data_IF_841713471752
#
_entry.id   IF_841713471752
#
_cell.length_a   1.000
_cell.length_b   1.000
_cell.length_c   1.000
_cell.angle_alpha   90.00
_cell.angle_beta   90.00
_cell.angle_gamma   90.00
#
_symmetry.space_group_name_H-M   'P 1'
#
loop_
_entity.id
_entity.type
_entity.pdbx_description
1 polymer ?
#
# COMPACT_ATOMS: atom_id res chain seq x y z
N UNK A 1 30.15 40.82 -65.07
CA UNK A 1 30.84 40.29 -63.85
C UNK A 1 31.44 41.85 -63.54
N UNK A 2 31.61 41.99 -62.40
CA UNK A 2 31.28 41.52 -61.07
C UNK A 2 30.58 41.95 -60.06
N UNK A 3 30.26 41.20 -58.80
CA UNK A 3 30.13 41.66 -57.53
C UNK A 3 28.79 41.03 -56.82
N UNK A 4 28.80 40.02 -55.38
CA UNK A 4 27.60 39.83 -55.12
C UNK A 4 27.70 41.26 -53.72
N UNK A 5 25.84 41.04 -53.54
CA UNK A 5 25.93 41.72 -51.92
C UNK A 5 23.95 41.23 -51.96
N UNK A 6 24.62 40.28 -50.31
CA UNK A 6 23.51 39.63 -49.40
C UNK A 6 22.98 41.03 -49.11
N UNK A 7 21.29 41.25 -48.97
CA UNK A 7 20.99 41.13 -47.92
C UNK A 7 19.05 40.83 -48.09
N UNK A 8 18.76 39.82 -47.41
CA UNK A 8 17.25 39.49 -47.79
C UNK A 8 16.71 40.38 -46.70
N UNK A 9 15.34 40.91 -47.06
CA UNK A 9 14.29 41.97 -46.40
C UNK A 9 13.53 41.16 -45.57
N UNK A 10 13.35 41.18 -44.55
CA UNK A 10 12.73 40.83 -43.12
C UNK A 10 11.06 42.16 -43.34
N UNK A 11 9.82 41.45 -43.50
CA UNK A 11 9.16 41.77 -43.01
C UNK A 11 7.65 40.30 -42.42
N UNK A 12 7.60 40.55 -41.30
CA UNK A 12 7.06 41.10 -40.63
C UNK A 12 6.12 39.84 -39.82
N UNK A 13 6.62 39.11 -38.65
CA UNK A 13 6.04 37.77 -38.08
C UNK A 13 4.94 38.84 -36.82
N UNK A 14 3.63 38.36 -36.67
CA UNK A 14 2.86 38.71 -35.85
C UNK A 14 3.32 38.34 -34.10
N UNK A 15 3.27 39.96 -33.39
CA UNK A 15 3.55 39.64 -32.10
C UNK A 15 1.85 39.01 -31.16
N UNK A 16 2.58 38.11 -30.72
CA UNK A 16 1.60 37.71 -29.53
C UNK A 16 2.32 37.36 -28.00
N UNK A 17 3.18 38.62 -27.58
CA UNK A 17 3.78 38.25 -26.37
C UNK A 17 3.01 38.25 -25.06
N UNK A 18 2.36 37.19 -24.54
CA UNK A 18 1.74 37.22 -23.12
C UNK A 18 3.01 37.02 -22.07
N UNK A 19 3.32 38.14 -21.44
CA UNK A 19 4.28 37.68 -20.49
C UNK A 19 2.68 37.89 -18.93
N UNK A 20 2.99 36.72 -18.21
CA UNK A 20 2.73 36.59 -17.03
C UNK A 20 3.96 36.40 -15.83
N UNK A 21 3.93 36.99 -15.25
CA UNK A 21 5.38 36.59 -14.42
C UNK A 21 5.41 36.04 -13.10
N UNK A 22 6.28 35.07 -12.89
CA UNK A 22 6.54 33.91 -12.23
C UNK A 22 5.75 33.82 -10.54
N UNK A 23 5.52 32.46 -10.14
CA UNK A 23 5.01 32.66 -8.61
C UNK A 23 6.10 31.29 -8.94
N UNK A 24 7.22 31.87 -8.37
CA UNK A 24 8.33 30.71 -7.71
C UNK A 24 7.44 29.69 -6.59
N UNK A 25 6.50 28.60 -6.84
CA UNK A 25 6.75 27.99 -5.92
C UNK A 25 7.36 26.37 -6.48
N UNK A 26 8.95 26.79 -5.86
CA UNK A 26 9.77 25.28 -6.54
C UNK A 26 9.16 24.83 -4.93
N UNK A 27 8.34 23.99 -5.15
CA UNK A 27 7.85 22.50 -4.09
C UNK A 27 8.76 21.49 -4.25
N UNK A 28 10.48 21.72 -4.02
CA UNK A 28 10.70 21.01 -4.01
C UNK A 28 11.16 20.38 -2.67
N UNK A 29 9.60 19.50 -2.01
CA UNK A 29 10.16 18.70 -0.73
C UNK A 29 10.04 17.34 -1.62
N UNK A 30 10.93 17.16 -1.80
CA UNK A 30 11.38 15.41 -2.10
C UNK A 30 10.10 14.75 -2.15
N UNK A 31 9.99 14.43 -3.75
CA UNK A 31 9.32 12.30 -3.94
C UNK A 31 10.04 11.98 -3.40
N UNK A 32 10.17 11.60 -2.42
CA UNK A 32 10.77 10.35 -2.27
C UNK A 32 9.56 9.06 -2.28
N UNK A 33 9.28 8.71 -3.17
CA UNK A 33 8.78 7.28 -3.41
C UNK A 33 8.64 6.17 -2.37
N UNK A 34 7.47 5.74 -1.96
CA UNK A 34 6.75 4.82 -3.22
C UNK A 34 5.37 5.24 -3.04
N UNK A 35 4.89 5.07 -4.19
CA UNK A 35 3.25 4.68 -4.45
C UNK A 35 2.79 3.77 -3.07
N UNK A 36 1.79 4.06 -2.32
CA UNK A 36 1.06 3.16 -1.32
C UNK A 36 0.37 2.68 -2.68
N UNK A 37 0.64 1.51 -3.16
CA UNK A 37 -0.11 0.74 -3.89
C UNK A 37 -1.67 0.29 -3.52
N UNK A 38 -2.35 0.76 -3.00
CA UNK A 38 -4.05 0.35 -2.51
C UNK A 38 -4.24 -0.60 -3.45
N UNK A 39 -3.22 -1.15 -4.10
CA UNK A 39 -3.56 -2.56 -5.26
C UNK A 39 -2.94 -3.72 -4.41
N UNK A 40 -2.93 -4.15 -3.51
CA UNK A 40 -3.11 -5.24 -2.43
C UNK A 40 -4.07 -6.01 -2.91
N UNK A 41 -4.75 -6.17 -3.95
CA UNK A 41 -5.40 -7.39 -4.38
C UNK A 41 -6.62 -8.12 -3.42
N UNK A 42 -7.69 -6.99 -3.51
CA UNK A 42 -9.12 -7.54 -2.98
C UNK A 42 -9.49 -8.53 -4.38
N UNK A 43 -8.58 -10.08 -3.98
CA UNK A 43 -9.40 -10.99 -4.15
C UNK A 43 -10.84 -11.65 -3.61
N UNK A 44 -11.84 -11.07 -3.04
CA UNK A 44 -13.06 -11.06 -2.62
C UNK A 44 -13.39 -12.22 -3.62
N UNK A 45 -13.15 -13.41 -3.90
CA UNK A 45 -13.95 -14.35 -4.39
C UNK A 45 -14.87 -14.88 -3.33
N UNK A 46 -15.67 -14.58 -2.60
CA UNK A 46 -16.14 -15.09 -1.78
C UNK A 46 -17.90 -13.91 -1.60
N UNK A 47 -18.84 -14.64 -0.92
CA UNK A 47 -20.30 -13.99 -0.96
C UNK A 47 -19.63 -13.71 0.47
N UNK A 48 -19.56 -12.38 0.70
CA UNK A 48 -19.52 -11.43 2.21
C UNK A 48 -17.86 -11.46 2.80
N UNK A 49 -16.61 -11.90 1.95
CA UNK A 49 -15.23 -11.57 2.29
C UNK A 49 -15.03 -10.19 2.45
N UNK A 50 -14.51 -9.51 3.88
CA UNK A 50 -14.50 -8.01 3.65
C UNK A 50 -12.09 -8.28 4.49
N UNK A 51 -11.79 -7.24 3.98
CA UNK A 51 -10.59 -6.78 4.34
C UNK A 51 -10.83 -5.21 4.16
N UNK A 52 -10.56 -5.02 5.60
CA UNK A 52 -9.92 -3.32 6.17
C UNK A 52 -8.49 -3.22 6.31
N UNK A 53 -7.85 -2.24 5.49
CA UNK A 53 -6.37 -2.43 5.47
C UNK A 53 -6.30 -0.68 6.18
N UNK A 54 -5.32 -0.38 6.78
CA UNK A 54 -4.83 1.21 7.25
C UNK A 54 -3.49 1.07 7.34
N UNK A 55 -2.48 1.71 6.75
CA UNK A 55 -1.45 2.18 6.26
C UNK A 55 -0.92 3.54 7.02
N UNK A 56 -0.31 3.53 7.89
CA UNK A 56 0.51 4.98 8.30
C UNK A 56 1.85 4.75 8.22
N UNK A 57 2.78 5.66 7.95
CA UNK A 57 4.04 5.72 7.83
C UNK A 57 4.69 5.58 6.00
N UNK A 58 5.56 4.73 5.74
CA UNK A 58 6.60 4.38 4.77
C UNK A 58 6.82 3.34 4.05
N UNK A 59 6.62 2.85 3.20
CA UNK A 59 7.31 1.69 2.62
C UNK A 59 6.46 0.46 3.63
N UNK A 60 5.65 0.74 4.06
CA UNK A 60 4.91 -0.52 4.26
C UNK A 60 3.86 -1.28 3.43
N UNK A 61 3.83 -2.39 3.11
CA UNK A 61 3.28 -3.48 2.33
C UNK A 61 2.02 -4.81 3.47
N UNK A 62 0.71 -5.18 2.54
CA UNK A 62 0.58 -5.46 2.82
C UNK A 62 -0.50 -6.76 1.76
N UNK A 63 -0.63 -7.90 1.92
CA UNK A 63 -1.41 -8.89 1.08
C UNK A 63 -2.26 -9.66 1.64
N UNK A 64 -3.20 -9.81 1.06
CA UNK A 64 -4.41 -10.48 2.16
C UNK A 64 -4.97 -11.11 0.49
N UNK A 65 -5.73 -12.34 1.29
CA UNK A 65 -6.13 -13.32 -0.14
C UNK A 65 -7.33 -13.68 1.00
N UNK A 66 -8.61 -13.85 0.35
CA UNK A 66 -9.92 -14.92 1.13
C UNK A 66 -10.47 -15.70 0.24
N UNK A 67 -10.16 -16.52 -0.02
CA UNK A 67 -10.92 -18.13 -0.47
C UNK A 67 -12.34 -18.56 0.79
N UNK A 68 -13.11 -18.28 0.08
CA UNK A 68 -14.51 -18.86 1.37
C UNK A 68 -15.52 -17.71 0.95
N UNK A 69 -16.04 -17.84 2.31
CA UNK A 69 -17.21 -16.79 2.45
C UNK A 69 -17.33 -16.23 3.90
N UNK A 70 -17.48 -14.99 4.06
CA UNK A 70 -17.68 -14.34 5.37
C UNK A 70 -16.55 -14.42 6.29
N UNK A 71 -15.31 -14.28 5.42
CA UNK A 71 -13.71 -14.62 6.04
C UNK A 71 -13.83 -12.60 6.45
N UNK A 72 -13.34 -12.22 7.17
CA UNK A 72 -12.29 -10.92 7.65
C UNK A 72 -11.17 -11.00 8.10
N UNK A 73 -10.79 -9.57 7.56
CA UNK A 73 -9.43 -9.57 7.87
C UNK A 73 -9.04 -7.59 8.03
N UNK A 74 -8.89 -7.46 9.24
CA UNK A 74 -8.49 -5.99 10.06
C UNK A 74 -7.06 -5.76 9.83
N UNK A 75 -6.03 -5.31 9.35
CA UNK A 75 -5.03 -4.68 9.22
C UNK A 75 -4.55 -3.41 9.73
N UNK A 76 -4.22 -3.11 10.68
CA UNK A 76 -3.18 -1.73 10.65
C UNK A 76 -1.55 -1.80 10.90
N UNK A 77 -0.94 -1.11 9.78
CA UNK A 77 0.39 -0.76 9.95
C UNK A 77 0.59 0.88 10.13
N UNK A 78 1.48 1.09 11.27
CA UNK A 78 2.11 2.28 11.66
C UNK A 78 3.32 2.31 12.22
N UNK A 79 4.04 2.61 11.08
CA UNK A 79 5.61 2.87 11.10
C UNK A 79 6.74 2.49 9.63
N UNK A 80 7.33 1.98 9.65
CA UNK A 80 8.21 2.64 8.48
C UNK A 80 8.46 0.99 8.30
N UNK A 81 8.62 0.60 7.28
CA UNK A 81 8.73 -1.24 6.06
C UNK A 81 8.20 -2.34 6.74
N UNK A 82 7.03 -2.44 7.73
CA UNK A 82 6.27 -3.16 8.10
C UNK A 82 5.63 -3.93 6.79
N UNK A 83 5.79 -5.54 7.13
CA UNK A 83 5.05 -6.43 5.88
C UNK A 83 3.98 -7.31 6.61
N UNK A 84 2.77 -7.21 5.57
CA UNK A 84 1.90 -8.77 6.15
C UNK A 84 1.55 -8.70 5.16
N UNK A 85 1.52 -10.21 5.49
CA UNK A 85 0.50 -11.50 4.33
C UNK A 85 0.09 -12.20 5.23
N UNK A 86 -1.56 -12.11 4.60
CA UNK A 86 -2.76 -13.17 5.35
C UNK A 86 -2.96 -13.53 3.70
N UNK A 87 -3.84 -15.38 4.38
CA UNK A 87 -3.97 -16.00 3.40
C UNK A 87 -5.54 -16.86 4.33
N UNK A 88 -6.74 -16.55 4.15
CA UNK A 88 -7.83 -17.38 4.83
C UNK A 88 -8.41 -18.04 4.04
N UNK A 89 -8.42 -19.41 4.22
CA UNK A 89 -8.96 -20.61 3.31
C UNK A 89 -10.59 -21.07 4.23
N UNK A 90 -11.72 -20.77 3.92
CA UNK A 90 -13.10 -21.50 4.97
C UNK A 90 -13.81 -20.36 5.06
N UNK A 91 -14.68 -21.00 5.70
CA UNK A 91 -15.31 -19.39 6.09
C UNK A 91 -15.74 -19.11 7.68
N UNK A 92 -16.26 -17.84 7.86
CA UNK A 92 -15.75 -17.25 9.16
C UNK A 92 -14.82 -16.99 9.98
N UNK A 93 -13.43 -17.26 9.03
CA UNK A 93 -12.64 -16.82 9.56
C UNK A 93 -12.11 -15.31 10.23
N UNK A 94 -11.63 -14.95 11.08
CA UNK A 94 -11.33 -13.53 11.57
C UNK A 94 -9.56 -13.26 11.67
N UNK A 95 -9.38 -12.24 11.37
CA UNK A 95 -7.70 -11.91 11.66
C UNK A 95 -7.99 -10.41 12.03
N UNK A 96 -7.19 -9.87 13.02
CA UNK A 96 -6.70 -8.55 13.45
C UNK A 96 -5.39 -8.78 13.65
N UNK A 97 -5.03 -7.88 13.12
CA UNK A 97 -3.12 -7.26 13.32
C UNK A 97 -3.41 -5.69 12.83
N UNK A 98 -1.89 -5.96 14.27
CA UNK A 98 -1.82 -4.60 14.26
C UNK A 98 -0.22 -4.68 14.15
N UNK A 99 0.69 -3.82 13.32
CA UNK A 99 2.34 -3.52 13.61
C UNK A 99 2.22 -2.33 13.85
N UNK A 100 2.98 -2.16 14.84
CA UNK A 100 3.01 -0.55 15.46
C UNK A 100 4.23 -0.77 15.34
N UNK A 101 5.74 -0.18 14.75
CA UNK A 101 6.97 0.05 15.00
C UNK A 101 7.37 0.07 13.33
N UNK A 102 8.99 -0.18 13.37
CA UNK A 102 9.51 -0.35 12.32
C UNK A 102 10.29 -2.20 12.19
N UNK A 103 9.74 -2.28 10.46
CA UNK A 103 10.50 -3.76 10.28
C UNK A 103 9.95 -4.82 11.06
N UNK A 104 8.78 -4.83 11.24
CA UNK A 104 7.59 -6.05 11.55
C UNK A 104 7.19 -6.43 10.40
N UNK A 105 7.05 -8.19 10.91
CA UNK A 105 6.83 -8.97 9.46
C UNK A 105 5.63 -9.97 10.27
N UNK A 106 4.69 -10.28 9.92
CA UNK A 106 3.31 -11.34 9.46
C UNK A 106 3.43 -11.91 8.56
N UNK A 107 3.35 -13.22 8.61
CA UNK A 107 2.84 -14.37 7.57
C UNK A 107 1.88 -14.96 8.12
N UNK A 108 0.42 -14.92 7.80
CA UNK A 108 -0.83 -15.57 8.43
C UNK A 108 -1.35 -16.09 7.68
N UNK A 109 -1.89 -17.80 8.16
CA UNK A 109 -2.79 -18.65 7.26
C UNK A 109 -3.29 -19.31 8.40
N UNK A 110 -4.91 -18.62 7.23
CA UNK A 110 -5.98 -20.09 8.70
C UNK A 110 -6.65 -20.46 7.47
N UNK A 111 -6.75 -21.66 7.67
CA UNK A 111 -7.76 -22.84 7.21
C UNK A 111 -8.36 -22.90 7.83
N UNK A 112 -9.64 -23.67 7.50
CA UNK A 112 -10.82 -23.96 8.31
C UNK A 112 -11.99 -22.61 8.43
N UNK A 113 -12.94 -22.88 9.73
CA UNK A 113 -13.86 -22.22 9.61
C UNK A 113 -14.17 -21.51 11.26
N UNK A 114 -14.70 -20.46 11.76
CA UNK A 114 -14.79 -19.79 12.82
C UNK A 114 -13.53 -19.91 14.02
N UNK A 115 -12.54 -19.25 12.59
CA UNK A 115 -10.91 -19.26 13.62
C UNK A 115 -10.92 -17.94 14.02
N UNK A 116 -10.49 -17.51 14.68
CA UNK A 116 -9.76 -16.05 15.18
C UNK A 116 -8.12 -16.22 15.31
N UNK A 117 -7.61 -14.94 14.71
CA UNK A 117 -6.37 -14.77 14.99
C UNK A 117 -6.30 -13.13 14.96
N UNK A 118 -5.93 -13.03 16.49
CA UNK A 118 -5.03 -11.57 16.57
C UNK A 118 -3.69 -11.14 17.05
N UNK A 119 -2.83 -10.19 16.45
CA UNK A 119 -1.47 -10.19 16.23
C UNK A 119 -1.69 -8.84 16.66
N UNK A 120 -0.50 -8.44 17.91
CA UNK A 120 -0.26 -7.34 18.24
C UNK A 120 1.33 -6.86 18.49
N UNK A 121 1.74 -6.54 17.03
CA UNK A 121 3.45 -6.15 17.36
C UNK A 121 3.84 -5.34 17.16
N UNK A 122 4.47 -4.86 18.51
CA UNK A 122 5.26 -4.02 18.74
C UNK A 122 6.73 -3.55 18.16
N UNK A 123 7.17 -2.50 18.00
CA UNK A 123 8.74 -2.35 18.29
C UNK A 123 9.37 -3.23 16.74
N UNK A 124 10.09 -4.20 16.90
CA UNK A 124 10.67 -5.25 15.21
C UNK A 124 10.62 -6.93 16.18
N UNK A 125 9.79 -7.32 14.87
CA UNK A 125 9.24 -8.27 15.12
C UNK A 125 9.38 -9.29 13.28
N UNK A 126 9.46 -10.59 13.91
CA UNK A 126 8.80 -11.55 12.77
C UNK A 126 8.30 -12.42 13.22
N UNK A 127 6.94 -12.75 12.79
CA UNK A 127 5.94 -14.08 12.98
C UNK A 127 5.41 -14.73 11.90
N UNK A 128 5.34 -15.80 11.89
CA UNK A 128 4.54 -16.93 11.04
C UNK A 128 3.34 -17.24 11.63
N UNK A 129 2.31 -17.29 11.41
CA UNK A 129 1.26 -17.93 12.33
C UNK A 129 0.68 -18.91 10.55
N UNK A 130 0.22 -20.60 10.91
CA UNK A 130 -0.19 -21.40 10.50
C UNK A 130 -1.53 -21.64 11.57
N UNK A 131 -2.64 -21.65 11.34
CA UNK A 131 -3.66 -22.41 12.09
C UNK A 131 -4.32 -23.12 10.92
N UNK A 132 -4.36 -24.10 11.46
CA UNK A 132 -5.67 -25.27 10.55
C UNK A 132 -6.50 -25.85 11.54
N UNK A 133 -7.84 -25.05 11.85
CA UNK A 133 -8.54 -25.89 13.17
C UNK A 133 -9.87 -25.46 12.31
N UNK A 134 -11.19 -25.53 13.35
CA UNK A 134 -11.91 -25.30 13.42
C UNK A 134 -12.21 -24.42 14.56
N UNK A 135 -12.88 -23.42 14.98
CA UNK A 135 -13.19 -22.61 16.34
C UNK A 135 -11.90 -22.78 16.67
N UNK A 136 -10.73 -22.46 16.35
CA UNK A 136 -9.57 -21.80 16.99
C UNK A 136 -9.15 -20.83 17.11
N UNK A 137 -8.73 -19.96 18.25
CA UNK A 137 -8.04 -18.86 18.47
C UNK A 137 -6.54 -18.91 18.74
N UNK A 138 -6.15 -17.85 18.24
CA UNK A 138 -4.40 -17.59 18.68
C UNK A 138 -4.45 -16.75 18.61
N UNK A 139 -3.66 -15.81 19.68
CA UNK A 139 -3.86 -14.73 20.27
C UNK A 139 -1.80 -14.37 20.31
N UNK A 140 -1.44 -13.45 19.84
CA UNK A 140 -0.37 -13.22 19.96
C UNK A 140 0.08 -11.53 20.34
N UNK A 141 0.67 -11.20 21.42
CA UNK A 141 1.13 -10.09 22.02
C UNK A 141 2.72 -9.73 21.62
N UNK A 142 3.47 -8.42 20.92
CA UNK A 142 4.58 -9.08 21.64
C UNK A 142 4.69 -7.19 21.77
N UNK A 143 5.95 -7.04 22.54
CA UNK A 143 6.49 -6.05 22.88
C UNK A 143 8.10 -5.34 21.79
#
# INVERSE_FOLDING_TARGET
>A
MPRQIICFLVTCLLLCSFTLTADESTITTSVNELPITLQGLLESNGRDNVVNLFQQGSFNQASISQIGIANNAYLIQQGEDNQASVNQVGSNNELELLQQGNYNRADVTQIGNDNLIQINQLGRANFAIEQIADNAAITITQY
#
